data_IF_736812276850
#
_entry.id   IF_736812276850
#
_cell.length_a   1.000
_cell.length_b   1.000
_cell.length_c   1.000
_cell.angle_alpha   90.00
_cell.angle_beta   90.00
_cell.angle_gamma   90.00
#
_symmetry.space_group_name_H-M   'P 1'
#
loop_
_entity.id
_entity.type
_entity.pdbx_description
1 polymer ?
#
# COMPACT_ATOMS: atom_id res chain seq x y z
N UNK A 1 -8.25 -13.90 -5.58
CA UNK A 1 -7.36 -12.12 -6.00
C UNK A 1 -7.13 -12.34 -7.52
N UNK A 2 -8.12 -10.77 -8.17
CA UNK A 2 -8.04 -10.72 -9.22
C UNK A 2 -6.32 -10.03 -9.67
N UNK A 3 -5.83 -10.49 -10.22
CA UNK A 3 -4.39 -9.51 -11.16
C UNK A 3 -4.76 -8.83 -12.59
N UNK A 4 -4.53 -7.22 -12.66
CA UNK A 4 -4.92 -6.23 -13.67
C UNK A 4 -3.34 -6.16 -14.28
N UNK A 5 -2.20 -6.13 -13.62
CA UNK A 5 -1.08 -6.18 -14.40
C UNK A 5 0.33 -6.94 -13.64
N UNK A 6 1.60 -6.83 -13.98
CA UNK A 6 2.57 -7.04 -13.82
C UNK A 6 3.61 -6.08 -14.15
N UNK A 7 4.79 -6.01 -13.11
CA UNK A 7 5.88 -5.07 -13.50
C UNK A 7 6.92 -6.61 -12.60
N UNK A 8 7.43 -7.11 -13.68
CA UNK A 8 8.58 -8.21 -13.25
C UNK A 8 9.83 -7.50 -12.64
N UNK A 9 9.99 -6.55 -12.89
CA UNK A 9 11.38 -5.95 -12.19
C UNK A 9 11.12 -4.66 -11.12
N UNK A 10 10.88 -4.86 -10.16
CA UNK A 10 10.80 -4.06 -9.02
C UNK A 10 11.64 -4.20 -7.99
N UNK A 11 12.62 -2.65 -8.47
CA UNK A 11 13.88 -2.58 -6.86
C UNK A 11 13.64 -1.87 -5.96
N UNK A 12 12.85 -0.69 -6.54
CA UNK A 12 12.42 0.44 -5.73
C UNK A 12 11.19 0.24 -4.54
N UNK A 13 10.68 -0.37 -5.54
CA UNK A 13 9.03 -0.93 -4.18
C UNK A 13 9.32 -1.84 -3.51
N UNK A 14 10.29 -2.75 -4.13
CA UNK A 14 11.03 -3.83 -2.97
C UNK A 14 11.21 -3.91 -1.65
N UNK A 15 12.24 -2.46 -1.68
CA UNK A 15 12.69 -2.25 0.15
C UNK A 15 12.04 -2.36 1.00
N UNK A 16 12.42 -3.36 2.16
CA UNK A 16 14.08 -3.36 2.18
C UNK A 16 14.68 -4.76 1.43
N UNK A 17 14.08 -5.14 0.76
CA UNK A 17 14.42 -6.44 -0.31
C UNK A 17 15.13 -6.05 -1.28
N UNK A 18 15.76 -7.11 -2.10
CA UNK A 18 16.33 -6.54 -3.09
C UNK A 18 15.67 -6.39 -4.63
N UNK A 19 15.47 -7.40 -4.89
CA UNK A 19 14.06 -7.55 -6.18
C UNK A 19 12.98 -8.06 -6.02
N UNK A 20 11.99 -7.83 -6.77
CA UNK A 20 10.87 -7.91 -6.42
C UNK A 20 10.01 -8.11 -7.64
N UNK A 21 9.33 -8.82 -7.60
CA UNK A 21 7.59 -8.57 -8.67
C UNK A 21 6.83 -7.79 -8.07
N UNK A 22 6.61 -7.37 -8.87
CA UNK A 22 4.99 -6.33 -8.44
C UNK A 22 3.42 -6.90 -9.14
N UNK A 23 2.45 -7.12 -8.26
CA UNK A 23 1.92 -7.51 -8.93
C UNK A 23 0.21 -6.61 -8.57
N UNK A 24 -0.65 -6.14 -9.62
CA UNK A 24 -1.63 -5.06 -9.45
C UNK A 24 -2.57 -5.97 -8.96
N UNK A 25 -3.63 -5.93 -8.34
CA UNK A 25 -4.81 -6.45 -8.00
C UNK A 25 -5.75 -5.67 -8.38
N UNK A 26 -6.93 -6.38 -8.53
CA UNK A 26 -8.29 -5.72 -9.16
C UNK A 26 -8.92 -5.39 -8.28
N UNK A 27 -9.87 -4.18 -8.29
CA UNK A 27 -10.46 -3.57 -6.91
C UNK A 27 -10.00 -2.52 -5.93
N UNK A 28 -10.48 -2.04 -5.21
CA UNK A 28 -10.41 -1.00 -4.45
C UNK A 28 -11.63 -0.20 -3.47
N UNK A 29 -11.34 -0.42 -2.54
CA UNK A 29 -12.46 0.06 -1.46
C UNK A 29 -12.13 1.43 -1.10
N UNK A 30 -11.41 2.35 -1.48
CA UNK A 30 -11.27 4.04 -1.77
C UNK A 30 -11.84 4.33 -2.80
N UNK A 31 -12.10 5.57 -3.50
CA UNK A 31 -12.35 6.32 -4.61
C UNK A 31 -11.69 7.71 -4.74
N UNK A 32 -10.06 7.45 -4.64
CA UNK A 32 -9.37 8.84 -4.26
C UNK A 32 -9.24 9.60 -5.69
N UNK A 33 -9.70 10.89 -5.69
CA UNK A 33 -9.36 11.73 -7.13
C UNK A 33 -8.11 11.80 -7.32
N UNK A 34 -7.28 11.50 -6.26
CA UNK A 34 -5.79 11.84 -6.82
C UNK A 34 -5.05 10.32 -7.69
N UNK A 35 -5.49 9.52 -7.71
CA UNK A 35 -6.03 7.97 -7.80
C UNK A 35 -4.55 8.09 -9.02
N UNK A 36 -3.12 7.29 -8.68
CA UNK A 36 -1.95 7.40 -9.48
C UNK A 36 -1.81 6.16 -10.16
N UNK A 37 -1.38 5.91 -11.38
CA UNK A 37 -0.28 5.01 -11.66
C UNK A 37 -1.45 4.21 -12.65
N UNK A 38 -2.59 3.65 -11.87
CA UNK A 38 -4.27 3.04 -12.36
C UNK A 38 -4.90 3.96 -12.06
N UNK A 39 -5.47 4.77 -12.68
CA UNK A 39 -6.72 5.65 -12.97
C UNK A 39 -7.67 4.31 -12.20
N UNK A 40 -8.93 4.65 -11.29
CA UNK A 40 -9.90 3.74 -10.58
C UNK A 40 -10.42 3.19 -11.81
N UNK A 41 -10.56 3.17 -12.65
CA UNK A 41 -11.27 2.46 -14.01
C UNK A 41 -10.47 1.60 -14.36
N UNK A 42 -8.84 2.12 -14.80
CA UNK A 42 -7.92 0.00 -14.82
C UNK A 42 -8.19 -0.37 -13.67
N UNK A 43 -8.42 -0.26 -12.57
CA UNK A 43 -7.99 -1.31 -11.10
C UNK A 43 -9.75 -1.86 -11.51
N UNK A 44 -10.36 -1.03 -11.87
CA UNK A 44 -11.81 -1.67 -11.68
C UNK A 44 -12.57 -2.08 -13.62
N UNK A 45 -11.93 -2.27 -14.26
CA UNK A 45 -12.61 -2.88 -15.72
C UNK A 45 -11.94 -4.21 -15.62
N UNK A 46 -12.61 -5.04 -15.40
CA UNK A 46 -12.65 -6.68 -15.57
C UNK A 46 -12.37 -7.36 -17.00
N UNK A 47 -11.92 -6.10 -17.67
CA UNK A 47 -11.39 -6.43 -18.94
C UNK A 47 -9.64 -6.41 -18.79
N UNK A 48 -9.45 -5.65 -17.68
CA UNK A 48 -8.06 -5.71 -17.85
C UNK A 48 -7.83 -6.82 -16.80
N UNK A 49 -8.39 -7.80 -16.28
CA UNK A 49 -7.79 -9.11 -15.49
C UNK A 49 -7.05 -9.98 -16.73
N UNK A 50 -5.51 -10.46 -16.22
CA UNK A 50 -5.30 -10.87 -16.86
C UNK A 50 -5.01 -12.49 -16.40
N UNK A 51 -5.70 -12.52 -14.91
CA UNK A 51 -5.69 -14.21 -14.20
C UNK A 51 -5.83 -14.05 -12.88
N UNK A 52 -5.83 -15.04 -12.37
CA UNK A 52 -5.79 -15.27 -10.81
C UNK A 52 -4.60 -15.33 -10.37
N UNK A 53 -4.57 -14.76 -8.72
CA UNK A 53 -2.85 -14.29 -8.69
C UNK A 53 -2.33 -15.55 -8.09
N UNK A 54 -2.85 -16.80 -8.27
CA UNK A 54 -2.43 -17.99 -8.03
C UNK A 54 -1.72 -18.70 -9.15
N UNK A 55 -2.39 -19.12 -10.26
CA UNK A 55 -1.92 -18.73 -11.79
C UNK A 55 -1.02 -17.55 -11.63
N UNK A 56 -0.79 -16.77 -11.88
CA UNK A 56 0.01 -15.54 -12.29
C UNK A 56 1.36 -15.51 -11.10
N UNK A 57 1.82 -15.85 -9.93
CA UNK A 57 2.45 -16.52 -9.02
C UNK A 57 2.89 -17.86 -9.53
N UNK A 58 2.61 -18.95 -9.61
CA UNK A 58 3.03 -19.66 -10.32
C UNK A 58 3.78 -19.50 -11.96
N UNK A 59 3.15 -18.70 -12.94
CA UNK A 59 3.55 -18.18 -13.73
C UNK A 59 4.49 -17.19 -14.16
N UNK A 60 4.61 -16.34 -13.14
CA UNK A 60 5.42 -15.20 -13.01
C UNK A 60 6.99 -14.90 -12.12
N UNK A 61 6.65 -16.02 -10.75
CA UNK A 61 7.65 -15.59 -9.69
C UNK A 61 8.55 -16.52 -10.14
N UNK A 62 9.53 -16.00 -10.27
CA UNK A 62 11.38 -17.05 -10.54
C UNK A 62 11.39 -17.04 -9.24
N UNK A 63 12.83 -17.89 -9.25
CA UNK A 63 13.72 -18.00 -8.43
C UNK A 63 14.67 -17.13 -8.00
N UNK A 64 14.69 -15.85 -8.82
CA UNK A 64 15.50 -14.39 -9.07
C UNK A 64 14.57 -13.78 -8.27
N UNK A 65 13.44 -13.73 -8.23
CA UNK A 65 12.77 -12.61 -7.60
C UNK A 65 12.87 -13.28 -5.84
N UNK A 66 13.30 -11.94 -4.84
CA UNK A 66 13.50 -12.46 -3.09
C UNK A 66 12.29 -12.02 -2.90
N UNK A 67 11.46 -11.24 -3.49
CA UNK A 67 9.93 -10.20 -2.71
C UNK A 67 8.78 -10.46 -4.34
N UNK A 68 7.94 -10.82 -3.00
CA UNK A 68 6.12 -10.27 -4.09
C UNK A 68 5.58 -9.06 -3.65
N UNK A 69 5.08 -8.50 -4.43
CA UNK A 69 4.95 -7.24 -3.69
C UNK A 69 3.44 -7.21 -4.70
N UNK A 70 2.25 -7.02 -3.22
CA UNK A 70 1.10 -6.81 -3.75
C UNK A 70 0.45 -5.25 -3.55
N UNK A 71 0.18 -4.98 -4.71
CA UNK A 71 0.17 -3.42 -4.92
C UNK A 71 -1.22 -3.54 -5.72
N UNK A 72 -1.84 -2.30 -6.52
CA UNK A 72 -2.47 -2.10 -7.56
C UNK A 72 -3.80 -1.08 -6.92
N UNK A 73 -4.81 -1.55 -7.21
CA UNK A 73 -6.36 -1.11 -6.31
C UNK A 73 -6.17 -1.01 -4.72
N UNK A 74 -6.57 -2.10 -4.06
CA UNK A 74 -6.22 -2.35 -2.61
C UNK A 74 -6.37 -4.13 -2.56
N UNK A 75 -5.35 -4.81 -2.25
CA UNK A 75 -4.91 -5.97 -2.44
C UNK A 75 -5.82 -6.59 -0.89
N UNK A 76 -5.99 -5.99 0.04
CA UNK A 76 -6.62 -6.29 1.32
C UNK A 76 -7.86 -6.58 1.56
N UNK A 77 -8.68 -6.03 0.21
CA UNK A 77 -10.37 -5.84 -0.08
C UNK A 77 -10.44 -7.96 -0.02
N UNK A 78 -9.30 -8.74 -0.66
CA UNK A 78 -9.43 -10.00 -1.16
C UNK A 78 -9.49 -10.69 -0.29
N UNK A 79 -8.73 -10.58 1.01
CA UNK A 79 -9.13 -10.91 2.49
C UNK A 79 -8.75 -12.08 2.16
N UNK A 80 -9.28 -13.70 2.36
CA UNK A 80 -8.74 -14.86 2.34
C UNK A 80 -8.03 -15.76 0.87
N UNK A 81 -8.35 -14.66 -0.02
CA UNK A 81 -7.15 -14.81 -1.29
C UNK A 81 -6.04 -14.44 -1.60
N UNK A 82 -5.72 -13.19 -0.89
CA UNK A 82 -4.41 -12.28 -0.72
C UNK A 82 -4.25 -13.55 0.63
N UNK A 83 -4.35 -13.98 1.56
CA UNK A 83 -4.16 -14.54 2.41
C UNK A 83 -3.30 -16.30 1.86
N UNK A 84 -4.38 -16.54 1.13
CA UNK A 84 -3.72 -17.92 0.01
C UNK A 84 -2.24 -17.15 -0.88
N UNK A 85 -2.46 -16.24 -1.55
CA UNK A 85 -1.11 -15.81 -2.30
C UNK A 85 0.19 -15.43 -1.67
N UNK A 86 0.00 -14.83 -0.04
CA UNK A 86 0.93 -14.67 1.09
C UNK A 86 1.56 -15.77 1.25
N UNK A 87 0.51 -17.09 1.91
CA UNK A 87 1.16 -18.12 2.22
C UNK A 87 1.92 -19.10 1.16
N UNK A 88 1.31 -18.95 0.25
CA UNK A 88 2.15 -19.65 -1.61
C UNK A 88 3.36 -18.90 -1.21
N UNK A 89 3.61 -17.47 -1.57
CA UNK A 89 5.16 -17.02 -0.95
C UNK A 89 5.98 -17.18 -0.07
N UNK A 90 5.40 -17.86 1.34
CA UNK A 90 6.07 -18.43 1.86
C UNK A 90 6.71 -19.58 2.07
N UNK A 91 5.83 -20.46 1.59
CA UNK A 91 5.79 -21.97 0.91
C UNK A 91 7.26 -21.72 -0.05
N UNK A 92 7.57 -20.98 -1.17
CA UNK A 92 7.98 -20.67 -1.89
C UNK A 92 9.55 -19.99 -1.61
N UNK A 93 9.81 -19.73 -0.30
CA UNK A 93 10.56 -19.11 -0.28
C UNK A 93 10.83 -17.35 -0.24
N UNK A 94 9.54 -16.84 -0.19
CA UNK A 94 9.33 -15.37 -0.82
C UNK A 94 9.52 -14.20 0.00
N UNK A 95 9.82 -13.85 0.00
CA UNK A 95 9.39 -11.98 0.94
C UNK A 95 8.23 -11.76 0.31
N UNK A 96 7.57 -10.63 1.69
CA UNK A 96 6.20 -10.24 0.11
C UNK A 96 6.20 -8.65 1.39
N UNK A 97 5.67 -8.35 0.26
CA UNK A 97 5.36 -6.63 0.44
C UNK A 97 4.13 -6.31 0.21
N UNK A 98 3.05 -5.52 1.08
CA UNK A 98 2.23 -5.56 0.46
C UNK A 98 1.76 -3.69 0.93
N UNK A 99 1.09 -3.17 -0.42
CA UNK A 99 0.99 -1.73 -0.45
C UNK A 99 -0.61 -1.75 -0.04
N UNK A 100 -1.01 -1.07 0.70
CA UNK A 100 -2.15 -0.74 1.17
C UNK A 100 -2.17 0.55 1.27
N UNK A 101 -3.81 0.81 1.51
CA UNK A 101 -4.64 2.30 2.13
C UNK A 101 -4.93 2.57 3.44
N UNK A 102 -4.49 0.90 3.63
CA UNK A 102 -4.60 1.39 5.72
C UNK A 102 -6.05 0.97 6.28
N UNK A 103 -7.02 1.12 5.25
CA UNK A 103 -8.22 0.84 5.65
C UNK A 103 -8.89 -0.40 6.10
N UNK A 104 -8.36 -1.44 6.17
CA UNK A 104 -9.22 -3.00 6.16
C UNK A 104 -8.46 -3.21 7.35
N UNK A 105 -8.72 -2.16 8.23
CA UNK A 105 -7.55 -2.64 9.45
C UNK A 105 -7.79 -4.61 9.63
N UNK A 106 -9.11 -5.23 9.47
CA UNK A 106 -9.32 -6.30 10.19
C UNK A 106 -8.50 -7.51 9.03
N UNK A 107 -8.39 -7.42 7.94
CA UNK A 107 -8.21 -8.30 7.05
C UNK A 107 -6.01 -7.62 7.06
N UNK A 108 -5.59 -6.90 7.56
CA UNK A 108 -4.66 -6.16 7.57
C UNK A 108 -3.85 -7.01 9.39
N UNK A 109 -5.02 -7.32 9.83
CA UNK A 109 -4.19 -7.84 11.42
C UNK A 109 -4.14 -8.88 11.40
N UNK A 110 -5.08 -9.60 10.55
CA UNK A 110 -5.35 -11.01 10.37
C UNK A 110 -4.22 -11.71 9.49
N UNK A 111 -3.29 -11.35 8.77
CA UNK A 111 -2.61 -11.24 7.90
C UNK A 111 -0.85 -11.01 9.00
N UNK A 112 -1.38 -10.34 9.55
CA UNK A 112 -0.05 -9.98 10.74
C UNK A 112 -0.16 -10.95 11.86
N UNK A 113 -1.24 -11.60 12.54
CA UNK A 113 -2.05 -12.58 13.59
C UNK A 113 -0.98 -13.84 12.80
N UNK A 114 -1.09 -13.91 11.52
CA UNK A 114 -0.44 -15.36 10.97
C UNK A 114 1.07 -15.33 10.55
N UNK A 115 1.70 -13.36 10.72
CA UNK A 115 2.74 -13.54 10.28
C UNK A 115 2.89 -14.04 8.88
N UNK A 116 1.97 -13.24 8.26
CA UNK A 116 2.01 -13.72 6.21
C UNK A 116 2.80 -12.64 5.42
N UNK A 117 2.87 -11.15 5.82
CA UNK A 117 3.53 -9.80 5.61
C UNK A 117 5.03 -10.18 6.47
N UNK A 118 6.23 -9.50 5.07
CA UNK A 118 7.60 -9.38 5.71
C UNK A 118 7.47 -7.78 5.90
N UNK A 119 6.64 -6.98 4.96
CA UNK A 119 6.98 -5.23 4.94
C UNK A 119 5.42 -4.74 4.55
N UNK A 120 5.10 -3.89 5.32
CA UNK A 120 4.41 -2.70 4.76
C UNK A 120 4.47 -1.51 4.22
N UNK A 121 3.81 -1.31 3.13
CA UNK A 121 3.90 0.04 2.65
C UNK A 121 2.01 0.69 2.44
N UNK A 122 2.01 1.76 3.25
CA UNK A 122 1.04 2.40 4.22
C UNK A 122 0.73 3.57 3.44
N UNK A 123 -0.11 3.54 2.43
CA UNK A 123 -0.84 4.68 2.17
C UNK A 123 -1.33 6.13 3.19
N UNK A 124 -0.75 7.64 3.30
CA UNK A 124 -1.17 8.40 4.03
C UNK A 124 -1.53 9.12 3.35
N UNK A 125 -3.29 9.40 3.07
CA UNK A 125 -3.65 9.92 2.04
C UNK A 125 -3.58 11.65 1.88
N UNK A 126 -3.55 12.13 2.94
CA UNK A 126 -3.54 13.52 3.34
C UNK A 126 -3.88 13.71 5.10
N UNK A 127 -4.27 15.38 5.02
CA UNK A 127 -4.63 15.54 6.54
C UNK A 127 -5.87 15.16 7.05
N UNK A 128 -6.16 14.75 8.40
CA UNK A 128 -6.86 13.74 8.52
C UNK A 128 -8.44 15.04 8.70
N UNK A 129 -8.41 16.34 8.98
CA UNK A 129 -9.48 17.07 8.56
C UNK A 129 -10.14 17.07 6.96
N UNK A 130 -9.30 16.72 5.95
CA UNK A 130 -9.53 17.62 4.75
C UNK A 130 -9.42 15.63 4.06
N UNK A 131 -8.73 14.56 4.50
CA UNK A 131 -8.86 13.92 3.79
C UNK A 131 -10.66 12.95 2.75
N UNK A 132 -11.31 13.26 3.29
CA UNK A 132 -12.75 12.51 3.54
C UNK A 132 -12.92 13.42 2.31
N UNK A 133 -12.96 14.47 1.62
CA UNK A 133 -13.09 15.01 0.96
C UNK A 133 -12.55 14.60 -0.77
N UNK A 134 -11.88 13.86 -0.57
CA UNK A 134 -11.20 13.14 -1.63
C UNK A 134 -10.98 11.86 -2.00
N UNK A 135 -11.15 10.99 -1.34
CA UNK A 135 -11.06 9.39 -0.90
C UNK A 135 -12.37 8.41 -1.29
N UNK A 136 -13.73 9.23 -1.26
CA UNK A 136 -14.89 8.52 -0.91
C UNK A 136 -15.37 7.74 0.29
N UNK A 137 -14.86 8.23 1.20
CA UNK A 137 -15.48 7.76 2.56
C UNK A 137 -14.93 8.81 3.90
N UNK A 138 -15.57 8.78 4.68
CA UNK A 138 -15.32 10.01 5.98
C UNK A 138 -13.89 9.78 6.37
N UNK A 139 -13.09 11.40 6.85
CA UNK A 139 -12.03 11.27 7.63
C UNK A 139 -11.75 10.52 8.56
N UNK A 140 -12.93 10.54 9.72
CA UNK A 140 -12.86 9.92 11.01
C UNK A 140 -12.79 8.25 11.14
N UNK A 141 -13.70 8.05 9.82
CA UNK A 141 -13.63 6.57 9.47
C UNK A 141 -12.41 5.81 9.33
N UNK A 142 -11.82 6.67 8.14
CA UNK A 142 -10.62 6.44 7.15
C UNK A 142 -9.33 5.98 8.78
N UNK A 143 -9.18 7.13 9.21
CA UNK A 143 -7.99 8.02 10.22
C UNK A 143 -7.95 6.92 11.59
N UNK A 144 -9.58 6.23 11.66
CA UNK A 144 -9.77 4.92 13.07
C UNK A 144 -8.90 4.07 12.38
N UNK A 145 -9.36 3.94 11.22
CA UNK A 145 -8.88 2.24 10.70
C UNK A 145 -6.96 2.60 10.51
N UNK A 146 -6.40 3.17 9.57
CA UNK A 146 -5.46 3.95 9.33
C UNK A 146 -4.47 3.90 10.70
N UNK A 147 -5.26 4.61 12.43
CA UNK A 147 -4.35 4.59 13.21
C UNK A 147 -4.27 2.96 14.15
N UNK A 148 -5.26 2.58 13.87
CA UNK A 148 -5.28 1.00 14.16
C UNK A 148 -4.42 -0.13 13.76
N UNK A 149 -4.30 0.44 11.70
CA UNK A 149 -3.56 -0.52 11.31
C UNK A 149 -2.02 0.03 11.65
N UNK A 150 -1.77 1.10 11.47
CA UNK A 150 -0.11 1.46 12.19
C UNK A 150 0.33 1.21 13.50
N UNK A 151 -0.58 0.87 14.37
CA UNK A 151 -0.46 0.34 16.05
C UNK A 151 -0.27 -0.91 15.54
N UNK A 152 -0.81 -1.36 15.27
CA UNK A 152 -0.60 -3.21 15.27
C UNK A 152 0.59 -3.46 14.41
N UNK A 153 0.97 -2.65 12.72
CA UNK A 153 2.58 -2.77 12.93
C UNK A 153 3.02 -2.27 13.51
N UNK A 154 3.58 -0.94 14.12
CA UNK A 154 4.52 -0.50 14.76
C UNK A 154 4.79 -1.58 16.36
N UNK A 155 3.70 -1.75 16.81
CA UNK A 155 3.63 -2.50 17.86
C UNK A 155 4.35 -4.27 17.48
N UNK A 156 4.04 -4.94 16.51
CA UNK A 156 4.69 -6.13 16.21
C UNK A 156 6.21 -5.82 15.42
N UNK A 157 6.91 -4.70 15.03
CA UNK A 157 7.86 -4.05 14.76
C UNK A 157 8.15 -5.24 13.25
N UNK A 158 7.18 -4.92 12.76
CA UNK A 158 7.24 -5.38 11.41
C UNK A 158 8.27 -4.18 10.08
N UNK A 159 8.34 -4.32 8.96
CA UNK A 159 9.33 -3.29 8.07
C UNK A 159 8.18 -2.58 7.84
N UNK A 160 8.23 -0.91 8.15
CA UNK A 160 7.27 0.10 7.25
C UNK A 160 7.75 0.87 6.33
N UNK A 161 6.93 1.21 5.36
CA UNK A 161 7.37 2.41 4.47
C UNK A 161 5.89 3.06 4.65
N UNK A 162 6.01 4.43 5.08
CA UNK A 162 4.81 5.35 4.91
C UNK A 162 4.86 6.30 3.50
N UNK A 163 3.86 6.14 2.54
CA UNK A 163 4.04 6.73 1.51
C UNK A 163 2.61 7.77 1.56
N UNK A 164 3.11 9.27 0.97
CA UNK A 164 1.99 10.44 1.01
C UNK A 164 2.30 11.01 -0.81
N UNK A 165 1.09 10.94 -1.21
CA UNK A 165 0.81 11.61 -2.35
C UNK A 165 0.26 12.61 -2.29
N UNK A 166 0.99 13.71 -2.82
CA UNK A 166 0.01 15.67 -2.57
C UNK A 166 -0.73 15.44 -3.80
N UNK A 167 -1.79 15.92 -3.94
CA UNK A 167 -2.97 16.16 -4.74
C UNK A 167 -3.53 17.92 -4.49
N UNK A 168 -2.20 18.68 -4.25
CA UNK A 168 -2.85 20.08 -4.24
C UNK A 168 -1.21 20.63 -4.34
N UNK A 169 -0.89 21.61 -4.75
CA UNK A 169 -0.11 22.59 -4.59
C UNK A 169 -0.01 23.01 -3.17
N UNK A 170 -0.66 23.10 -2.39
CA UNK A 170 -0.76 23.83 -1.10
C UNK A 170 -0.01 23.22 -0.10
N UNK A 171 1.09 24.26 0.27
CA UNK A 171 2.32 24.86 0.88
C UNK A 171 1.95 24.29 2.27
N UNK A 172 1.06 24.72 2.57
CA UNK A 172 0.92 24.90 4.35
C UNK A 172 0.28 23.42 4.43
N UNK A 173 -1.05 22.81 3.99
CA UNK A 173 -1.21 21.68 3.98
C UNK A 173 -0.29 20.26 4.23
N UNK A 174 0.98 20.09 2.72
CA UNK A 174 2.70 19.27 2.77
C UNK A 174 2.43 19.70 4.72
N UNK A 175 3.22 20.82 4.85
CA UNK A 175 3.97 21.27 6.27
C UNK A 175 3.31 20.46 7.35
N UNK A 176 1.86 20.86 7.11
CA UNK A 176 0.87 20.12 8.18
C UNK A 176 0.81 18.55 8.63
N UNK A 177 1.05 17.56 7.02
CA UNK A 177 1.47 16.36 6.79
C UNK A 177 2.44 15.96 7.51
N UNK A 178 3.55 16.94 6.96
CA UNK A 178 4.93 16.28 7.98
C UNK A 178 4.85 16.66 8.51
N UNK A 179 4.14 17.19 9.76
CA UNK A 179 4.34 17.51 11.00
C UNK A 179 3.25 16.33 11.59
N UNK A 180 2.24 15.55 11.04
CA UNK A 180 1.80 14.49 11.81
C UNK A 180 2.60 13.50 11.11
N UNK A 181 3.04 13.17 11.03
CA UNK A 181 4.13 12.42 10.03
C UNK A 181 5.17 12.18 11.24
N UNK A 182 5.85 13.24 11.64
CA UNK A 182 6.67 13.57 13.05
C UNK A 182 5.77 12.92 14.12
N UNK A 183 4.76 13.20 14.22
CA UNK A 183 4.39 12.62 15.69
C UNK A 183 3.78 11.28 15.58
N UNK A 184 3.76 10.32 14.43
CA UNK A 184 3.61 8.77 14.10
C UNK A 184 5.22 8.56 14.05
N UNK A 185 6.46 8.64 13.98
CA UNK A 185 7.56 8.70 13.95
C UNK A 185 8.04 8.78 15.65
N UNK A 186 7.86 9.95 16.40
CA UNK A 186 7.74 10.07 17.67
C UNK A 186 7.43 8.66 18.52
N UNK A 187 6.10 8.09 17.92
CA UNK A 187 5.14 7.42 18.52
C UNK A 187 5.99 5.70 18.23
N UNK A 188 6.61 5.70 17.34
CA UNK A 188 7.20 4.65 16.76
C UNK A 188 8.51 4.80 17.61
N UNK A 189 9.40 5.83 17.50
CA UNK A 189 10.62 5.52 18.85
C UNK A 189 9.72 5.40 20.38
N UNK A 190 8.29 5.97 21.01
CA UNK A 190 8.04 5.49 22.09
C UNK A 190 7.52 4.03 22.56
N UNK A 191 7.27 3.41 20.98
CA UNK A 191 6.79 2.08 21.21
C UNK A 191 8.25 0.66 20.79
N UNK A 192 9.29 1.61 20.43
CA UNK A 192 10.85 0.87 20.52
C UNK A 192 10.81 0.10 19.15
N UNK A 193 10.05 0.77 18.44
CA UNK A 193 10.25 -0.03 16.94
C UNK A 193 11.93 0.62 16.55
N UNK A 194 12.39 -0.25 15.79
CA UNK A 194 13.93 -0.68 15.30
C UNK A 194 13.99 -1.15 13.69
N UNK A 195 12.81 -1.59 13.32
CA UNK A 195 12.66 -2.18 11.87
C UNK A 195 12.74 -1.25 10.44
N UNK A 196 12.78 -1.52 9.74
CA UNK A 196 13.38 -0.57 8.45
C UNK A 196 11.96 0.30 8.54
N UNK A 197 11.90 1.46 8.29
CA UNK A 197 11.14 2.91 7.88
C UNK A 197 12.00 3.87 7.18
N UNK A 198 10.63 3.80 6.25
CA UNK A 198 11.16 5.01 5.29
C UNK A 198 9.65 5.52 5.02
N UNK A 199 9.72 7.20 5.12
CA UNK A 199 8.55 8.00 4.66
C UNK A 199 9.01 8.40 3.54
N UNK A 200 7.88 8.57 2.39
CA UNK A 200 8.38 8.91 1.17
C UNK A 200 7.30 9.89 0.54
N UNK A 201 7.33 10.82 -0.29
CA UNK A 201 6.71 12.10 -0.28
C UNK A 201 6.53 11.73 -1.75
N UNK A 202 5.48 12.07 -2.88
CA UNK A 202 5.35 11.84 -4.40
C UNK A 202 4.58 12.71 -4.46
N UNK A 203 4.96 13.60 -5.45
CA UNK A 203 4.00 14.72 -5.97
C UNK A 203 2.99 14.35 -7.12
N UNK A 204 1.85 14.88 -7.25
CA UNK A 204 1.16 14.27 -8.68
C UNK A 204 1.38 15.59 -9.86
N UNK A 205 1.97 14.67 -10.52
CA UNK A 205 2.36 15.66 -11.64
C UNK A 205 1.62 15.81 -12.81
N UNK A 206 0.02 15.43 -12.69
CA UNK A 206 -1.07 15.78 -13.83
C UNK A 206 -1.42 17.04 -13.65
N UNK A 207 -1.09 17.75 -12.54
CA UNK A 207 -1.90 18.96 -12.50
C UNK A 207 -1.02 19.65 -13.23
N UNK A 208 0.17 19.42 -13.21
CA UNK A 208 1.32 20.55 -13.65
C UNK A 208 1.10 20.54 -15.30
N UNK A 209 0.22 19.49 -15.92
CA UNK A 209 0.27 18.99 -17.43
C UNK A 209 -0.78 19.96 -17.66
N UNK A 210 -2.11 20.33 -17.21
CA UNK A 210 -3.09 20.55 -17.30
C UNK A 210 -2.94 22.21 -17.11
N UNK A 211 -2.08 22.55 -16.67
CA UNK A 211 -2.00 24.27 -16.50
C UNK A 211 -1.42 24.89 -17.03
N UNK A 212 -0.92 23.86 -17.81
CA UNK A 212 -0.15 24.64 -18.82
C UNK A 212 -0.75 24.26 -20.64
N UNK A 213 -2.01 24.13 -20.59
CA UNK A 213 -2.75 24.25 -21.71
C UNK A 213 -4.22 24.89 -21.39
#
# INVERSE_FOLDING_TARGET
MKIVSIIRDSFIECAPFTWGISLFSFGCNLRCEFCKGYNYETVTNEKNIIGDVIEVLESEVTPAHDCVIFIGGEPTIWGKDLMKALQWCKDNGKKTKIFSNGYAYNTIKEINDLGLCDAWSIDYKGLKNKVGAYIGVSSDEYFNNLTKTLTDIISRNIPLEIRTTYFDDNLEDREDIRKEIKELERFMEEKGFNSYYKYFEQEDFRKKIYKES
#
